data_IF_133602248571
#
_entry.id   IF_133602248571
#
_cell.length_a   1.000
_cell.length_b   1.000
_cell.length_c   1.000
_cell.angle_alpha   90.00
_cell.angle_beta   90.00
_cell.angle_gamma   90.00
#
_symmetry.space_group_name_H-M   'P 1'
#
loop_
_entity.id
_entity.type
_entity.pdbx_description
1 polymer ?
#
# COMPACT_ATOMS: atom_id res chain seq x y z
N UNK A 1 2.61 19.65 -9.10
CA UNK A 1 2.27 18.97 -9.83
C UNK A 1 1.09 17.81 -8.63
N UNK A 2 0.23 17.14 -9.33
CA UNK A 2 -0.73 16.18 -8.78
C UNK A 2 0.36 15.11 -7.80
N UNK A 3 0.27 14.42 -7.37
CA UNK A 3 1.10 13.28 -6.43
C UNK A 3 0.35 12.53 -7.24
N UNK A 4 1.72 11.11 -7.62
CA UNK A 4 1.36 10.24 -8.18
C UNK A 4 1.66 8.69 -7.51
N UNK A 5 0.54 8.25 -7.16
CA UNK A 5 0.60 6.93 -6.37
C UNK A 5 0.34 5.49 -7.33
N UNK A 6 0.77 4.50 -6.56
CA UNK A 6 0.88 3.24 -6.76
C UNK A 6 0.66 1.95 -5.97
N UNK A 7 -0.72 0.82 -6.23
CA UNK A 7 -0.29 -0.42 -5.41
C UNK A 7 1.33 -0.80 -6.13
N UNK A 8 1.97 -1.81 -4.96
CA UNK A 8 3.13 -2.68 -5.47
C UNK A 8 2.49 -3.77 -5.01
N UNK A 9 3.44 -4.71 -6.23
CA UNK A 9 3.59 -6.38 -5.11
C UNK A 9 4.63 -6.77 -5.63
N UNK A 10 5.02 -8.07 -5.32
CA UNK A 10 6.54 -8.80 -5.41
C UNK A 10 6.14 -10.36 -6.06
N UNK A 11 6.33 -10.79 -7.33
CA UNK A 11 6.43 -11.79 -7.21
C UNK A 11 7.74 -12.24 -7.90
N UNK A 12 8.45 -13.17 -6.62
CA UNK A 12 9.90 -13.86 -7.02
C UNK A 12 9.84 -14.92 -7.55
N UNK A 13 8.54 -16.07 -7.49
CA UNK A 13 9.07 -17.57 -7.56
C UNK A 13 7.47 -17.37 -8.78
N UNK A 14 7.31 -18.76 -9.02
CA UNK A 14 6.59 -18.97 -10.59
C UNK A 14 5.09 -19.57 -9.39
N UNK A 15 5.21 -20.36 -8.22
CA UNK A 15 4.49 -20.92 -7.58
C UNK A 15 3.12 -19.49 -7.00
N UNK A 16 3.42 -18.41 -6.98
CA UNK A 16 2.90 -16.86 -5.92
C UNK A 16 1.94 -16.24 -7.05
N UNK A 17 2.38 -17.00 -8.73
CA UNK A 17 1.08 -16.61 -9.31
C UNK A 17 -0.55 -16.79 -9.12
N UNK A 18 -0.67 -17.98 -8.88
CA UNK A 18 -2.06 -17.98 -8.30
C UNK A 18 -2.45 -16.75 -7.22
N UNK A 19 -1.60 -16.29 -5.99
CA UNK A 19 -1.45 -14.94 -5.25
C UNK A 19 -1.92 -13.87 -5.79
N UNK A 20 -0.72 -13.57 -6.80
CA UNK A 20 -0.61 -12.12 -7.74
C UNK A 20 -2.30 -12.10 -8.33
N UNK A 21 -2.64 -13.17 -8.97
CA UNK A 21 -3.65 -13.22 -9.55
C UNK A 21 -5.00 -12.73 -9.23
N UNK A 22 -5.01 -13.40 -7.83
CA UNK A 22 -6.15 -13.07 -6.63
C UNK A 22 -6.04 -11.54 -6.34
N UNK A 23 -5.08 -10.82 -5.74
CA UNK A 23 -4.89 -9.86 -5.45
C UNK A 23 -5.25 -9.13 -6.66
N UNK A 24 -4.96 -9.04 -7.55
CA UNK A 24 -4.87 -8.39 -9.23
C UNK A 24 -6.52 -8.16 -9.34
N UNK A 25 -7.14 -9.29 -9.30
CA UNK A 25 -9.03 -9.41 -9.63
C UNK A 25 -9.14 -9.02 -8.63
N UNK A 26 -8.54 -8.81 -6.72
CA UNK A 26 -9.68 -8.22 -5.68
C UNK A 26 -9.68 -7.11 -5.81
N UNK A 27 -8.29 -6.16 -6.60
CA UNK A 27 -8.08 -4.75 -6.73
C UNK A 27 -8.83 -4.38 -7.47
N UNK A 28 -9.28 -4.82 -8.98
CA UNK A 28 -10.00 -4.88 -9.36
C UNK A 28 -11.49 -4.53 -9.42
N UNK A 29 -12.25 -5.63 -8.91
CA UNK A 29 -13.19 -5.06 -7.87
C UNK A 29 -13.48 -4.08 -7.39
N UNK A 30 -12.74 -3.45 -6.42
CA UNK A 30 -12.71 -1.86 -6.16
C UNK A 30 -12.63 -0.88 -6.83
N UNK A 31 -12.46 -1.47 -8.08
CA UNK A 31 -12.06 0.13 -9.29
C UNK A 31 -11.20 1.22 -8.99
N UNK A 32 -10.31 0.80 -8.32
CA UNK A 32 -8.91 1.80 -7.93
C UNK A 32 -8.82 2.30 -9.07
N UNK A 33 -8.33 3.77 -9.72
CA UNK A 33 -8.14 4.28 -10.39
C UNK A 33 -6.35 3.97 -10.74
N UNK A 34 -5.93 3.37 -9.41
CA UNK A 34 -4.10 3.51 -9.20
C UNK A 34 -4.05 2.35 -10.21
N UNK A 35 -2.50 2.95 -10.64
CA UNK A 35 -1.76 1.18 -11.27
C UNK A 35 -1.14 0.36 -10.09
N UNK A 36 -1.17 -0.89 -10.73
CA UNK A 36 -0.02 -1.39 -9.80
C UNK A 36 0.97 -1.88 -10.54
N UNK A 37 2.64 -1.69 -9.44
CA UNK A 37 3.63 -2.05 -10.20
C UNK A 37 3.69 -3.21 -9.30
N UNK A 38 4.04 -4.56 -10.64
CA UNK A 38 4.15 -5.71 -10.53
C UNK A 38 6.12 -5.86 -10.73
N UNK A 39 6.40 -5.77 -9.09
CA UNK A 39 8.01 -6.11 -8.84
C UNK A 39 8.05 -7.50 -9.29
N UNK A 40 9.19 -8.02 -10.37
CA UNK A 40 9.66 -9.27 -10.05
C UNK A 40 11.07 -9.75 -10.66
N UNK A 41 11.23 -11.08 -10.19
CA UNK A 41 12.93 -11.28 -10.26
C UNK A 41 13.10 -11.86 -11.90
N UNK A 42 14.10 -11.78 -12.10
CA UNK A 42 14.45 -13.11 -13.54
C UNK A 42 14.19 -14.34 -13.36
N UNK A 43 13.62 -14.66 -12.40
CA UNK A 43 13.72 -16.39 -11.92
C UNK A 43 12.04 -16.26 -12.53
N UNK A 44 11.04 -15.62 -12.56
CA UNK A 44 9.77 -15.43 -12.96
C UNK A 44 9.66 -15.91 -14.61
N UNK A 45 9.42 -16.17 -14.86
CA UNK A 45 8.62 -16.67 -16.40
C UNK A 45 8.19 -15.56 -17.04
N UNK A 46 8.36 -15.63 -18.36
CA UNK A 46 7.83 -14.06 -19.29
C UNK A 46 6.33 -14.78 -19.52
N UNK A 47 6.18 -16.10 -19.47
CA UNK A 47 4.92 -16.52 -19.56
C UNK A 47 3.89 -16.06 -18.76
N UNK A 48 4.39 -16.08 -17.07
CA UNK A 48 3.73 -15.89 -15.73
C UNK A 48 3.86 -14.66 -15.97
N UNK A 49 4.36 -13.56 -16.21
CA UNK A 49 4.06 -12.27 -16.42
C UNK A 49 3.12 -11.53 -17.32
N UNK A 50 3.74 -12.47 -18.53
CA UNK A 50 2.92 -11.96 -19.89
C UNK A 50 1.08 -12.67 -19.30
N UNK A 51 1.15 -13.18 -18.80
CA UNK A 51 -0.61 -13.89 -18.06
C UNK A 51 -1.17 -12.68 -17.42
N UNK A 52 -0.32 -11.93 -16.50
CA UNK A 52 -0.59 -11.09 -15.38
C UNK A 52 -0.69 -10.09 -15.83
N UNK A 53 -0.64 -9.44 -16.68
CA UNK A 53 -0.23 -7.86 -17.77
C UNK A 53 -2.01 -8.23 -18.81
N UNK A 54 -1.48 -9.48 -19.51
CA UNK A 54 -2.49 -9.34 -20.76
C UNK A 54 -4.19 -9.41 -20.22
N UNK A 55 -3.92 -10.15 -19.75
CA UNK A 55 -5.44 -10.02 -19.32
C UNK A 55 -6.28 -8.75 -18.85
N UNK A 56 -5.36 -7.68 -18.44
CA UNK A 56 -5.73 -6.28 -17.74
C UNK A 56 -5.38 -5.32 -19.06
N UNK A 57 -4.96 -5.24 -20.35
CA UNK A 57 -4.99 -4.48 -21.29
C UNK A 57 -6.00 -4.29 -21.44
N UNK A 58 -6.66 -2.91 -21.67
CA UNK A 58 -7.75 -2.50 -22.51
C UNK A 58 -7.53 -2.99 -24.17
N UNK A 59 -8.75 -3.81 -24.56
CA UNK A 59 -8.31 -3.32 -26.42
C UNK A 59 -8.54 -1.97 -26.28
N UNK A 60 -7.72 -1.43 -27.42
CA UNK A 60 -7.67 0.12 -27.57
C UNK A 60 -9.40 0.12 -28.59
N UNK A 61 -10.41 0.99 -28.35
CA UNK A 61 -11.16 0.83 -29.33
C UNK A 61 -10.99 0.66 -30.33
N UNK A 62 -11.70 0.15 -31.44
CA UNK A 62 -10.56 0.39 -32.42
C UNK A 62 -10.96 1.45 -33.36
N UNK A 63 -9.89 2.05 -33.53
CA UNK A 63 -10.22 3.60 -34.03
C UNK A 63 -10.40 3.20 -35.77
N UNK A 64 -11.24 3.32 -35.97
CA UNK A 64 -12.00 3.44 -37.55
C UNK A 64 -10.68 3.78 -38.32
N UNK A 65 -10.75 3.18 -39.15
CA UNK A 65 -9.50 3.22 -40.42
C UNK A 65 -10.31 4.60 -41.51
N UNK A 66 -8.80 5.73 -41.07
CA UNK A 66 -9.36 7.03 -41.41
C UNK A 66 -7.86 7.11 -41.96
N UNK A 67 -8.07 6.48 -43.13
CA UNK A 67 -6.61 7.53 -44.31
C UNK A 67 -6.36 8.89 -43.94
N UNK A 68 -5.63 9.07 -43.48
CA UNK A 68 -4.68 10.39 -44.77
C UNK A 68 -3.42 10.80 -43.78
N UNK A 69 -2.16 10.62 -44.67
CA UNK A 69 -1.21 11.19 -43.63
C UNK A 69 -0.97 12.64 -44.35
N UNK A 70 -0.09 13.29 -43.44
CA UNK A 70 0.85 14.27 -44.05
C UNK A 70 2.19 14.73 -42.95
N UNK A 71 3.35 15.10 -43.54
CA UNK A 71 4.60 15.36 -42.80
C UNK A 71 4.37 16.56 -41.62
N UNK A 72 5.36 16.24 -40.30
CA UNK A 72 6.18 17.05 -40.56
C UNK A 72 6.45 18.39 -40.51
N UNK A 73 6.41 19.10 -39.15
CA UNK A 73 7.69 20.35 -38.96
C UNK A 73 8.18 20.56 -37.33
N UNK A 74 9.24 20.72 -37.32
CA UNK A 74 10.02 21.18 -36.75
C UNK A 74 9.89 22.95 -35.98
N UNK A 75 9.68 23.19 -35.10
CA UNK A 75 9.52 24.43 -34.52
C UNK A 75 9.81 24.91 -32.81
N UNK A 76 11.24 24.96 -33.03
CA UNK A 76 12.16 25.38 -31.89
C UNK A 76 11.76 26.89 -31.48
N UNK A 77 10.98 27.21 -30.19
CA UNK A 77 10.81 28.85 -29.79
C UNK A 77 11.05 28.78 -28.28
N UNK A 78 12.50 29.84 -28.35
CA UNK A 78 12.82 30.13 -27.19
C UNK A 78 12.26 31.51 -26.20
N UNK A 79 12.31 31.58 -25.18
CA UNK A 79 10.86 32.36 -24.35
C UNK A 79 12.44 33.07 -23.63
N UNK A 80 13.08 34.14 -23.26
CA UNK A 80 14.40 34.72 -22.55
C UNK A 80 13.70 35.06 -21.17
N UNK A 81 14.53 35.09 -19.91
CA UNK A 81 14.68 35.61 -18.88
C UNK A 81 14.09 36.67 -18.42
N UNK A 82 13.71 37.20 -17.82
CA UNK A 82 14.04 38.81 -16.89
C UNK A 82 13.11 38.83 -15.58
N UNK A 83 13.44 38.91 -14.80
CA UNK A 83 13.83 39.95 -13.57
C UNK A 83 12.89 40.06 -12.70
N UNK A 84 12.97 39.61 -11.53
CA UNK A 84 12.24 40.06 -10.28
C UNK A 84 12.61 41.72 -10.05
N UNK A 85 11.48 42.46 -9.34
CA UNK A 85 11.97 43.74 -8.64
C UNK A 85 12.02 43.43 -7.41
N UNK A 86 12.85 44.61 -6.59
CA UNK A 86 13.49 44.63 -5.02
C UNK A 86 12.79 44.23 -3.72
N UNK A 87 13.70 44.41 -2.56
CA UNK A 87 13.12 45.01 -1.57
C UNK A 87 12.85 46.58 -1.27
N UNK A 88 12.24 46.68 -0.11
CA UNK A 88 12.33 47.87 0.86
C UNK A 88 11.80 47.83 1.96
N UNK A 89 12.40 48.51 3.12
CA UNK A 89 12.25 47.78 4.58
C UNK A 89 12.00 48.16 5.44
N UNK A 90 12.05 47.82 6.77
CA UNK A 90 11.58 48.56 8.41
C UNK A 90 10.98 47.40 8.96
N UNK A 91 10.94 47.57 10.37
CA UNK A 91 11.97 48.21 11.61
C UNK A 91 12.52 46.85 12.63
N UNK A 92 13.20 47.14 12.93
CA UNK A 92 13.60 45.85 14.11
C UNK A 92 13.27 47.37 15.30
N UNK A 93 12.60 47.20 17.03
CA UNK A 93 12.70 47.67 17.86
C UNK A 93 12.76 46.47 18.98
N UNK A 94 13.59 46.52 19.96
CA UNK A 94 13.85 45.45 20.74
C UNK A 94 13.64 46.42 22.34
N UNK A 95 12.76 45.80 23.44
CA UNK A 95 13.00 45.89 24.79
C UNK A 95 12.51 47.36 25.49
N UNK A 96 12.24 47.32 26.81
CA UNK A 96 12.79 46.10 27.86
C UNK A 96 11.45 46.41 28.88
N UNK A 97 11.49 45.44 29.96
CA UNK A 97 10.63 45.11 31.01
C UNK A 97 10.15 46.30 31.89
N UNK A 98 8.81 45.25 32.28
CA UNK A 98 8.11 45.73 33.62
C UNK A 98 7.06 44.64 34.38
N UNK A 99 7.56 44.51 35.31
CA UNK A 99 6.97 43.44 36.47
C UNK A 99 5.74 44.60 37.65
N UNK A 100 4.02 43.67 36.75
CA UNK A 100 3.49 44.03 38.29
C UNK A 100 2.27 43.02 37.91
N UNK A 101 1.49 42.49 39.12
CA UNK A 101 0.38 41.25 38.54
C UNK A 101 -0.97 41.85 39.01
N UNK A 102 -1.52 41.04 38.86
CA UNK A 102 -3.08 40.36 39.23
C UNK A 102 -4.39 40.97 38.73
N UNK A 103 -4.83 39.78 38.51
CA UNK A 103 -6.40 39.61 37.89
C UNK A 103 -7.28 39.51 37.08
N UNK A 104 -7.76 38.65 36.82
CA UNK A 104 -8.58 38.08 35.46
C UNK A 104 -9.31 38.59 34.80
N UNK A 105 -9.35 39.01 33.54
CA UNK A 105 -10.37 39.89 32.50
C UNK A 105 -10.55 38.79 32.03
N UNK A 106 -12.27 38.34 32.09
CA UNK A 106 -12.97 36.90 31.50
C UNK A 106 -12.69 37.66 29.99
N UNK A 107 -11.94 37.43 28.81
CA UNK A 107 -12.31 37.45 27.99
C UNK A 107 -12.42 36.64 26.84
N UNK A 108 -13.82 36.52 26.49
CA UNK A 108 -14.98 35.19 25.79
C UNK A 108 -13.89 35.95 24.09
N UNK A 109 -12.82 35.00 23.93
CA UNK A 109 -12.51 34.69 22.69
C UNK A 109 -12.95 34.09 22.34
N UNK A 110 -14.11 34.46 21.35
CA UNK A 110 -14.95 33.59 20.26
C UNK A 110 -13.33 33.15 19.00
N UNK A 111 -13.36 31.98 19.35
CA UNK A 111 -12.17 30.82 18.77
C UNK A 111 -12.99 31.41 17.26
N UNK A 112 -12.70 31.52 16.65
CA UNK A 112 -12.58 31.46 15.14
C UNK A 112 -12.51 29.91 14.86
N UNK A 113 -12.45 28.79 15.40
CA UNK A 113 -12.85 27.57 14.97
C UNK A 113 -12.56 27.21 13.44
N UNK A 114 -11.61 27.84 12.55
CA UNK A 114 -11.09 26.54 11.53
C UNK A 114 -10.40 26.00 11.78
N UNK A 115 -11.23 24.28 12.41
CA UNK A 115 -10.31 23.46 12.54
C UNK A 115 -9.39 22.92 11.69
N UNK A 116 -8.42 22.71 11.69
CA UNK A 116 -7.66 22.31 10.62
C UNK A 116 -7.95 20.84 10.70
N UNK A 117 -7.91 20.37 9.42
CA UNK A 117 -8.47 18.59 9.01
C UNK A 117 -7.31 18.18 9.34
N UNK A 118 -7.15 17.12 9.94
CA UNK A 118 -5.85 16.23 10.32
C UNK A 118 -6.11 14.83 9.15
N UNK A 119 -5.00 14.15 9.19
CA UNK A 119 -5.24 12.97 8.55
C UNK A 119 -5.97 11.91 8.45
N UNK A 120 -6.33 12.06 9.64
CA UNK A 120 -7.88 10.84 10.10
C UNK A 120 -8.80 11.54 9.42
N UNK A 121 -9.03 12.77 9.58
CA UNK A 121 -10.40 13.24 9.51
C UNK A 121 -10.20 13.12 7.66
N UNK A 122 -9.43 13.47 6.92
CA UNK A 122 -9.09 12.90 5.35
C UNK A 122 -9.51 11.59 5.42
N UNK A 123 -8.73 10.33 5.78
CA UNK A 123 -9.31 9.15 5.76
C UNK A 123 -10.51 9.28 6.16
N UNK A 124 -11.18 9.43 6.89
CA UNK A 124 -12.82 8.61 7.58
C UNK A 124 -13.44 9.47 6.27
N UNK A 125 -13.26 10.59 5.57
CA UNK A 125 -14.26 11.26 4.90
C UNK A 125 -13.67 10.56 2.96
N UNK A 126 -12.44 10.22 3.42
CA UNK A 126 -11.84 9.54 2.10
C UNK A 126 -13.13 7.77 2.17
N UNK A 127 -12.87 7.20 3.01
CA UNK A 127 -13.54 5.95 3.46
C UNK A 127 -15.21 5.86 2.95
N UNK A 128 -15.52 7.21 3.91
CA UNK A 128 -16.84 7.33 3.72
C UNK A 128 -17.92 7.92 1.97
N UNK A 129 -16.84 8.21 1.30
CA UNK A 129 -17.23 8.19 0.06
C UNK A 129 -16.89 7.46 -0.95
N UNK A 130 -16.27 6.78 -0.61
CA UNK A 130 -15.87 5.15 -1.22
C UNK A 130 -16.80 4.29 -1.40
N UNK A 131 -17.18 4.45 0.12
CA UNK A 131 -18.52 3.30 0.38
C UNK A 131 -19.84 4.14 -0.19
N UNK A 132 -19.56 4.99 -0.50
CA UNK A 132 -20.89 6.03 -1.09
C UNK A 132 -21.17 5.06 -2.70
N UNK A 133 -19.59 5.56 -2.96
CA UNK A 133 -19.57 5.30 -4.83
C UNK A 133 -20.01 3.93 -4.91
N UNK A 134 -19.61 3.18 -4.00
CA UNK A 134 -19.71 1.59 -3.84
C UNK A 134 -21.41 1.21 -3.80
N UNK A 135 -22.16 1.90 -2.96
CA UNK A 135 -23.61 1.74 -2.66
C UNK A 135 -24.36 2.49 -3.92
N UNK A 136 -24.33 3.42 -4.40
CA UNK A 136 -24.75 4.21 -5.62
C UNK A 136 -24.79 2.96 -6.60
N UNK A 137 -23.65 2.65 -7.09
CA UNK A 137 -22.94 1.66 -8.21
C UNK A 137 -23.59 0.04 -8.04
N UNK A 138 -23.80 0.20 -7.01
CA UNK A 138 -24.69 -1.35 -6.95
C UNK A 138 -26.03 -1.35 -7.12
N UNK A 139 -26.37 0.09 -7.40
CA UNK A 139 -27.62 0.41 -7.57
C UNK A 139 -27.68 0.57 -8.68
N UNK A 140 -26.53 0.80 -9.70
CA UNK A 140 -27.08 1.05 -11.20
C UNK A 140 -26.69 0.32 -12.11
N UNK A 141 -26.71 -0.68 -11.81
CA UNK A 141 -26.27 -1.60 -12.96
C UNK A 141 -25.41 -1.60 -13.93
N UNK A 142 -24.29 -0.92 -13.85
CA UNK A 142 -23.24 -0.65 -14.88
C UNK A 142 -22.35 -1.59 -14.96
N UNK A 143 -22.16 -1.97 -16.51
CA UNK A 143 -21.22 -3.07 -17.18
C UNK A 143 -20.23 -2.82 -17.59
N UNK A 144 -19.31 -1.44 -17.28
CA UNK A 144 -17.90 -1.04 -17.92
C UNK A 144 -16.81 -1.93 -16.82
N UNK A 145 -16.63 -2.74 -16.73
CA UNK A 145 -15.24 -3.27 -16.53
C UNK A 145 -14.08 -2.98 -16.76
N UNK A 146 -13.42 -1.96 -16.22
CA UNK A 146 -11.97 -1.53 -16.55
C UNK A 146 -11.17 -1.86 -15.59
N UNK A 147 -10.28 -3.18 -16.41
CA UNK A 147 -9.19 -3.59 -15.77
C UNK A 147 -7.86 -2.51 -15.31
N UNK A 148 -7.19 -3.30 -14.42
CA UNK A 148 -6.01 -2.42 -13.19
C UNK A 148 -5.09 -2.25 -14.31
N UNK A 149 -4.44 -0.98 -14.45
CA UNK A 149 -3.37 -0.94 -15.28
C UNK A 149 -1.98 -1.65 -13.95
N UNK A 150 -1.66 -2.26 -14.93
CA UNK A 150 -0.09 -3.62 -14.44
C UNK A 150 0.57 -3.16 -14.99
N UNK A 151 1.76 -2.49 -14.12
CA UNK A 151 2.74 -2.30 -14.94
C UNK A 151 4.47 -2.94 -14.52
N UNK A 152 4.75 -4.14 -15.41
CA UNK A 152 5.92 -5.22 -14.79
C UNK A 152 7.21 -4.60 -14.01
N UNK A 153 8.12 -4.53 -13.33
CA UNK A 153 9.27 -4.26 -13.18
C UNK A 153 10.06 -5.16 -12.93
N UNK A 154 11.00 -5.62 -13.75
CA UNK A 154 12.65 -6.38 -13.16
C UNK A 154 12.90 -5.47 -12.48
N UNK A 155 13.39 -6.08 -11.29
CA UNK A 155 14.29 -6.01 -10.24
C UNK A 155 15.21 -6.73 -9.81
N UNK A 156 16.48 -6.66 -9.84
CA UNK A 156 17.46 -7.82 -8.96
C UNK A 156 17.13 -7.89 -7.65
N UNK A 157 17.33 -9.40 -7.35
CA UNK A 157 16.84 -9.91 -6.47
C UNK A 157 18.26 -9.21 -4.99
N UNK A 158 17.60 -9.33 -3.95
CA UNK A 158 18.57 -8.87 -2.65
C UNK A 158 18.88 -9.72 -2.16
N UNK A 159 20.39 -10.16 -1.97
CA UNK A 159 20.88 -11.09 -1.37
C UNK A 159 20.28 -11.21 0.31
N UNK A 160 20.10 -12.93 0.16
CA UNK A 160 20.13 -12.98 1.95
C UNK A 160 21.33 -12.97 2.75
N UNK A 161 21.94 -12.28 3.92
CA UNK A 161 23.07 -12.12 4.61
C UNK A 161 23.51 -13.45 4.99
N UNK A 162 24.79 -13.39 4.62
CA UNK A 162 25.61 -14.43 4.45
C UNK A 162 25.87 -15.38 5.27
N UNK A 163 26.04 -14.40 6.55
CA UNK A 163 25.90 -15.11 8.03
C UNK A 163 24.78 -16.36 8.53
N UNK A 164 23.26 -15.50 7.97
CA UNK A 164 22.35 -16.59 8.01
C UNK A 164 21.81 -17.34 6.53
N UNK A 165 22.79 -17.06 6.07
CA UNK A 165 22.25 -18.36 4.46
C UNK A 165 22.04 -19.73 4.43
N UNK A 166 22.83 -20.43 5.37
CA UNK A 166 22.75 -21.57 6.02
C UNK A 166 21.78 -22.25 7.02
N UNK A 167 21.58 -21.21 7.66
CA UNK A 167 20.14 -21.06 8.62
C UNK A 167 18.87 -21.19 8.19
N UNK A 168 18.62 -20.62 7.37
CA UNK A 168 17.24 -19.61 6.61
C UNK A 168 16.52 -21.04 6.96
N UNK A 169 15.36 -20.67 7.58
CA UNK A 169 14.46 -22.06 8.66
C UNK A 169 13.33 -22.24 7.41
N UNK A 170 13.06 -21.24 6.07
CA UNK A 170 12.25 -21.72 5.11
C UNK A 170 12.76 -21.98 3.75
N UNK A 171 12.49 -23.00 3.09
CA UNK A 171 13.07 -23.01 1.70
C UNK A 171 11.94 -21.81 0.91
N UNK A 172 12.87 -20.92 0.54
CA UNK A 172 11.67 -19.85 -0.33
C UNK A 172 11.69 -18.33 0.21
N UNK A 173 12.37 -18.09 1.27
CA UNK A 173 12.96 -16.84 2.07
C UNK A 173 14.33 -16.42 1.70
N UNK A 174 14.30 -16.60 0.75
CA UNK A 174 15.79 -16.95 0.05
C UNK A 174 16.10 -15.31 -0.85
N UNK A 175 15.05 -14.48 -1.17
CA UNK A 175 14.19 -13.47 -1.86
C UNK A 175 13.38 -12.24 -0.75
N UNK A 176 13.55 -12.75 0.25
CA UNK A 176 12.28 -11.90 1.03
C UNK A 176 12.80 -10.89 1.07
N UNK A 177 14.66 -10.04 1.42
CA UNK A 177 14.83 -8.83 1.32
C UNK A 177 14.88 -8.28 -0.27
N UNK A 178 14.44 -8.87 -1.42
CA UNK A 178 13.90 -7.90 -2.38
C UNK A 178 12.65 -7.67 -2.39
N UNK A 179 11.71 -7.71 -1.32
CA UNK A 179 10.89 -6.73 -1.01
C UNK A 179 11.20 -5.48 -0.80
N UNK A 180 12.45 -4.79 -0.63
CA UNK A 180 13.28 -3.47 -0.25
C UNK A 180 13.08 -2.82 -1.44
N UNK A 181 13.38 -3.31 -2.54
CA UNK A 181 13.10 -2.86 -4.01
C UNK A 181 11.66 -1.86 -4.41
N UNK A 182 11.11 -1.96 -3.59
CA UNK A 182 9.97 -0.96 -3.53
C UNK A 182 9.92 0.58 -3.18
N UNK A 183 11.05 0.63 -2.50
CA UNK A 183 11.84 2.05 -1.70
C UNK A 183 12.17 2.88 -3.00
N UNK A 184 12.83 1.80 -4.42
CA UNK A 184 13.45 2.28 -5.61
C UNK A 184 12.71 3.45 -6.64
N UNK A 185 11.29 2.60 -6.26
CA UNK A 185 9.89 3.00 -7.42
C UNK A 185 9.76 4.54 -7.37
N UNK A 186 11.08 5.35 -7.26
CA UNK A 186 11.15 6.93 -7.00
C UNK A 186 10.00 7.45 -8.37
N UNK A 187 9.74 7.29 -9.36
CA UNK A 187 8.88 7.68 -10.09
C UNK A 187 6.86 7.72 -9.16
N UNK A 188 7.18 7.30 -8.21
CA UNK A 188 5.81 7.51 -7.74
C UNK A 188 6.12 7.84 -5.97
N UNK A 189 5.01 8.98 -5.75
CA UNK A 189 5.51 9.97 -4.61
C UNK A 189 4.51 9.06 -3.28
N UNK A 190 3.84 8.19 -3.10
CA UNK A 190 3.32 6.86 -2.36
C UNK A 190 2.72 5.60 -2.84
N UNK A 191 3.67 4.92 -1.99
CA UNK A 191 3.09 3.79 -2.99
C UNK A 191 2.09 2.76 -1.68
N UNK A 192 1.61 2.00 -1.82
CA UNK A 192 0.78 1.48 -0.98
C UNK A 192 1.02 -0.11 -1.47
N UNK A 193 1.97 -0.90 -0.66
CA UNK A 193 2.49 -2.08 -1.01
C UNK A 193 1.91 -3.44 -0.39
N UNK A 194 1.44 -4.27 -0.77
CA UNK A 194 0.78 -5.30 -0.16
C UNK A 194 1.16 -6.72 -1.09
N UNK A 195 1.31 -7.25 -0.10
CA UNK A 195 1.96 -9.03 -0.23
C UNK A 195 1.27 -10.01 -1.21
N UNK A 196 1.56 -10.71 -2.26
CA UNK A 196 0.58 -11.31 -2.71
C UNK A 196 0.08 -12.55 -2.72
N UNK A 197 0.34 -12.69 -1.52
CA UNK A 197 -0.84 -13.41 -0.43
C UNK A 197 -1.71 -13.06 -0.07
N UNK A 198 -2.21 -11.65 -0.16
CA UNK A 198 -3.17 -10.98 0.17
C UNK A 198 -4.62 -11.04 -0.86
N UNK A 199 -5.52 -10.17 -0.29
CA UNK A 199 -7.13 -10.15 -1.00
C UNK A 199 -7.67 -8.62 -0.41
N UNK A 200 -7.78 -8.05 -1.48
CA UNK A 200 -8.80 -6.66 -1.07
C UNK A 200 -9.82 -6.92 -1.33
N UNK A 201 -10.95 -6.71 0.18
CA UNK A 201 -12.45 -6.91 -0.19
C UNK A 201 -12.60 -5.69 0.14
N UNK A 202 -11.80 -4.45 0.30
CA UNK A 202 -13.05 -2.90 -0.19
C UNK A 202 -12.22 -1.98 -0.79
N UNK A 203 -12.49 -1.38 -1.23
CA UNK A 203 -11.76 0.11 -1.38
C UNK A 203 -10.82 0.42 -0.47
N UNK A 204 -9.46 0.61 -0.46
CA UNK A 204 -8.21 1.80 0.63
C UNK A 204 -7.30 2.84 -0.12
N UNK A 205 -7.77 2.84 -1.29
CA UNK A 205 -7.30 4.42 -1.97
C UNK A 205 -7.30 4.92 -0.57
N UNK A 206 -7.69 4.95 0.38
CA UNK A 206 -7.55 6.45 1.11
C UNK A 206 -6.22 6.24 1.98
N UNK A 207 -5.80 4.88 1.90
CA UNK A 207 -4.18 4.43 2.29
C UNK A 207 -2.67 5.60 1.93
N UNK A 208 -3.49 6.04 0.38
CA UNK A 208 -2.17 6.88 0.19
C UNK A 208 -2.26 8.34 0.53
N UNK A 209 -3.25 8.82 1.61
CA UNK A 209 -3.13 10.03 2.57
C UNK A 209 -2.68 10.01 4.02
N UNK A 210 -2.19 8.46 4.22
CA UNK A 210 -1.09 8.46 5.65
C UNK A 210 0.20 8.90 5.31
N UNK A 211 -0.31 9.75 6.95
CA UNK A 211 1.12 10.25 7.57
C UNK A 211 0.91 10.11 8.85
N UNK A 212 2.41 9.96 9.62
CA UNK A 212 3.98 9.48 8.55
C UNK A 212 3.84 8.54 7.96
N UNK A 213 4.74 8.54 7.11
CA UNK A 213 5.24 7.33 6.65
C UNK A 213 6.68 7.16 7.08
N UNK A 214 7.19 5.42 6.95
CA UNK A 214 6.12 4.47 6.61
C UNK A 214 5.11 4.45 7.83
N UNK A 215 4.33 3.97 7.05
CA UNK A 215 3.09 2.88 7.85
C UNK A 215 2.74 1.89 7.40
N UNK A 216 2.58 1.08 9.02
CA UNK A 216 2.39 -0.56 9.00
C UNK A 216 1.43 -1.00 9.39
N UNK A 217 0.33 -2.20 9.14
CA UNK A 217 -0.50 -2.26 10.32
C UNK A 217 0.69 -3.81 11.47
N UNK A 218 -0.22 -3.36 12.40
CA UNK A 218 0.22 -4.13 13.98
C UNK A 218 0.40 -5.74 13.06
N UNK A 219 1.36 -6.54 13.80
CA UNK A 219 0.99 -8.20 13.76
C UNK A 219 0.61 -8.66 15.17
N UNK A 220 -0.17 -9.51 15.05
CA UNK A 220 -0.59 -10.20 16.11
C UNK A 220 0.39 -11.08 17.66
N UNK A 221 1.85 -11.20 17.12
CA UNK A 221 2.81 -11.79 17.62
C UNK A 221 4.22 -11.01 17.65
N UNK A 222 4.75 -10.36 18.30
CA UNK A 222 3.57 -9.45 19.41
C UNK A 222 3.03 -7.73 18.52
N UNK A 223 2.01 -7.33 19.53
CA UNK A 223 1.46 -6.70 18.74
C UNK A 223 2.16 -5.04 18.86
N UNK A 224 3.56 -4.62 19.27
CA UNK A 224 3.90 -3.30 19.48
C UNK A 224 5.19 -3.67 18.12
N UNK A 225 5.17 -4.69 16.97
CA UNK A 225 6.04 -5.16 15.66
C UNK A 225 4.51 -4.83 15.08
N UNK A 226 5.07 -4.61 13.90
CA UNK A 226 4.06 -4.80 12.72
C UNK A 226 4.53 -5.86 11.76
N UNK A 227 3.56 -6.13 11.13
CA UNK A 227 3.83 -7.29 9.40
C UNK A 227 3.53 -6.35 8.06
N UNK A 228 4.81 -7.08 7.79
CA UNK A 228 5.33 -5.99 6.28
C UNK A 228 4.09 -6.65 5.32
N UNK A 229 3.46 -7.52 5.41
CA UNK A 229 2.43 -7.59 4.34
C UNK A 229 1.60 -6.38 3.68
N UNK A 230 1.60 -5.26 4.23
CA UNK A 230 1.11 -3.89 3.98
C UNK A 230 1.72 -2.81 4.64
N UNK A 231 2.63 -2.48 3.43
CA UNK A 231 3.01 -0.56 3.63
C UNK A 231 2.70 0.11 3.01
N UNK A 232 2.59 1.31 3.68
CA UNK A 232 2.44 3.11 2.99
C UNK A 232 3.64 3.40 3.12
N UNK A 233 4.44 3.70 1.99
CA UNK A 233 5.65 4.21 1.81
C UNK A 233 5.54 5.50 0.93
N UNK A 234 6.46 6.21 1.28
CA UNK A 234 7.53 6.90 0.13
C UNK A 234 8.91 6.53 0.16
N UNK A 235 8.78 6.00 -1.48
CA UNK A 235 9.90 5.48 -2.33
C UNK A 235 11.36 6.52 -2.03
N UNK A 236 12.23 6.09 -2.09
CA UNK A 236 13.50 6.42 -1.56
C UNK A 236 14.68 5.95 -1.58
N UNK A 237 15.80 6.48 -2.49
CA UNK A 237 16.88 5.77 -3.07
C UNK A 237 18.13 6.04 -2.15
N UNK A 238 18.16 6.75 -0.88
CA UNK A 238 18.62 6.65 0.08
C UNK A 238 18.53 6.11 1.22
N UNK A 239 16.95 5.91 1.34
CA UNK A 239 16.52 4.49 2.30
C UNK A 239 16.83 3.40 1.43
N UNK A 240 16.17 3.27 0.54
CA UNK A 240 17.12 1.84 0.22
C UNK A 240 17.72 1.78 0.44
N UNK A 241 19.43 2.26 -0.16
CA UNK A 241 20.62 2.24 0.41
C UNK A 241 21.16 1.47 1.98
N UNK A 242 20.81 2.84 2.59
CA UNK A 242 21.07 2.45 4.00
C UNK A 242 20.22 1.00 4.70
N UNK A 243 18.76 0.84 4.08
CA UNK A 243 18.43 -1.17 4.21
C UNK A 243 19.12 -1.96 3.68
N UNK A 244 19.27 -1.87 2.69
CA UNK A 244 20.19 -2.59 1.73
C UNK A 244 21.75 -2.93 2.63
N UNK A 245 22.75 -1.77 3.08
CA UNK A 245 23.36 -1.89 3.85
C UNK A 245 23.29 -2.78 5.27
N UNK A 246 21.98 -2.32 6.25
CA UNK A 246 21.69 -2.80 7.26
C UNK A 246 21.16 -4.07 7.14
N UNK A 247 21.25 -4.90 6.01
CA UNK A 247 20.60 -6.40 5.84
C UNK A 247 21.81 -7.24 6.42
N UNK A 248 22.78 -6.82 6.30
CA UNK A 248 24.36 -7.42 7.04
C UNK A 248 24.50 -7.53 7.94
N UNK A 249 23.88 -6.32 8.75
CA UNK A 249 24.00 -6.20 10.01
C UNK A 249 23.07 -5.97 10.78
N UNK A 250 22.10 -6.03 10.95
CA UNK A 250 20.70 -6.04 11.54
C UNK A 250 20.27 -7.58 11.83
N UNK A 251 19.49 -7.84 12.99
CA UNK A 251 19.27 -9.00 13.17
C UNK A 251 17.84 -9.31 11.85
N UNK A 252 17.09 -10.32 11.97
CA UNK A 252 15.62 -10.22 11.65
C UNK A 252 15.34 -11.54 12.39
N UNK A 253 14.34 -11.37 13.05
CA UNK A 253 13.83 -12.28 14.38
C UNK A 253 12.98 -13.58 13.91
N UNK A 254 12.29 -13.52 12.40
CA UNK A 254 11.92 -13.98 11.41
C UNK A 254 12.57 -15.00 10.65
N UNK A 255 13.24 -14.31 10.17
CA UNK A 255 14.34 -14.48 9.48
C UNK A 255 13.68 -14.36 8.12
N UNK A 256 13.03 -13.28 8.10
CA UNK A 256 11.88 -12.67 6.83
C UNK A 256 12.48 -11.19 6.55
N UNK A 257 11.54 -10.49 5.64
CA UNK A 257 11.43 -8.99 5.55
C UNK A 257 10.89 -8.48 6.71
N UNK A 258 9.86 -9.12 7.52
CA UNK A 258 9.25 -8.45 8.42
C UNK A 258 9.41 -8.12 9.60
N UNK A 259 10.75 -9.55 10.37
CA UNK A 259 11.69 -9.12 11.42
C UNK A 259 12.73 -8.34 11.20
N UNK A 260 12.94 -8.46 10.05
CA UNK A 260 14.30 -6.97 9.52
C UNK A 260 13.78 -6.07 9.46
N UNK A 261 12.79 -5.50 8.98
CA UNK A 261 11.85 -3.95 9.13
C UNK A 261 11.56 -3.53 10.52
N UNK A 262 11.36 -4.30 11.37
CA UNK A 262 11.14 -4.01 12.49
C UNK A 262 12.54 -3.88 13.62
N UNK A 263 13.49 -4.71 13.50
CA UNK A 263 14.75 -4.08 13.66
C UNK A 263 15.28 -2.69 13.48
N UNK A 264 14.95 -2.21 11.55
CA UNK A 264 15.47 -1.24 10.71
C UNK A 264 14.51 -0.16 11.80
N UNK A 265 13.43 0.05 11.54
CA UNK A 265 12.35 0.79 12.04
C UNK A 265 11.89 0.45 13.68
N UNK A 266 12.80 0.08 14.27
CA UNK A 266 12.59 0.20 15.18
C UNK A 266 12.00 0.79 16.74
N UNK A 267 11.73 1.72 16.61
CA UNK A 267 10.57 3.26 17.06
C UNK A 267 8.91 3.17 16.34
N UNK A 268 8.95 2.17 15.46
CA UNK A 268 8.00 2.11 14.83
C UNK A 268 6.70 2.90 15.39
N UNK A 269 6.25 1.47 16.64
CA UNK A 269 5.56 1.79 17.99
C UNK A 269 5.08 3.06 18.61
N UNK A 270 6.30 3.58 18.47
CA UNK A 270 6.35 5.03 19.27
C UNK A 270 5.69 6.37 18.49
N UNK A 271 6.02 6.15 17.01
CA UNK A 271 5.81 7.22 15.84
C UNK A 271 3.91 7.48 16.25
N UNK A 272 4.01 8.30 15.50
CA UNK A 272 2.68 9.44 15.66
C UNK A 272 1.44 7.98 15.23
N UNK A 273 0.21 8.15 15.48
CA UNK A 273 -0.56 7.19 15.39
C UNK A 273 -0.75 6.95 14.19
N UNK A 274 -0.65 7.83 13.07
CA UNK A 274 -1.08 7.77 11.87
C UNK A 274 -0.16 6.68 11.30
N UNK A 275 1.08 6.21 11.75
CA UNK A 275 1.99 5.36 10.97
C UNK A 275 1.39 3.81 11.24
N UNK A 276 0.48 3.66 12.55
CA UNK A 276 -0.06 2.50 12.86
C UNK A 276 -1.42 2.06 11.73
N UNK A 277 -1.60 1.47 10.94
CA UNK A 277 -2.53 1.17 10.42
C UNK A 277 -3.77 0.51 11.25
N UNK A 278 -4.84 0.51 10.82
CA UNK A 278 -5.58 -0.47 11.42
C UNK A 278 -5.40 -1.50 11.16
N UNK A 279 -5.34 -3.21 12.04
CA UNK A 279 -5.29 -4.10 12.14
C UNK A 279 -6.60 -4.72 10.47
N UNK A 280 -7.62 -4.16 10.11
CA UNK A 280 -8.38 -4.56 8.94
C UNK A 280 -7.84 -4.25 7.84
N UNK A 281 -6.58 -3.29 7.77
CA UNK A 281 -5.77 -3.45 6.55
C UNK A 281 -4.87 -4.15 6.60
N UNK A 282 -4.33 -5.06 7.01
CA UNK A 282 -3.67 -6.50 7.19
C UNK A 282 -4.34 -7.44 7.98
N UNK A 283 -5.67 -7.71 7.80
CA UNK A 283 -6.24 -8.86 8.62
C UNK A 283 -5.22 -10.31 8.51
N UNK A 284 -4.51 -10.68 9.32
CA UNK A 284 -4.08 -11.98 9.42
C UNK A 284 -4.89 -13.04 9.13
N UNK A 285 -4.90 -13.93 8.61
CA UNK A 285 -5.48 -15.27 8.62
C UNK A 285 -4.99 -16.28 9.59
N UNK A 286 -4.09 -16.11 10.22
CA UNK A 286 -3.95 -16.45 11.78
C UNK A 286 -4.84 -16.34 12.81
N UNK A 287 -5.25 -14.86 13.12
CA UNK A 287 -5.89 -14.40 13.94
C UNK A 287 -6.91 -15.52 14.04
N UNK A 288 -7.77 -15.51 12.64
CA UNK A 288 -8.84 -16.33 12.19
C UNK A 288 -8.85 -18.04 12.92
N UNK A 289 -7.85 -18.18 12.34
CA UNK A 289 -7.47 -19.99 12.73
C UNK A 289 -7.20 -20.05 14.31
N UNK A 290 -6.82 -19.04 14.75
CA UNK A 290 -6.64 -19.79 16.01
C UNK A 290 -8.05 -18.83 17.07
N UNK A 291 -8.90 -17.99 17.06
CA UNK A 291 -9.48 -17.79 17.58
C UNK A 291 -10.98 -17.66 16.82
N UNK A 292 -11.46 -18.01 15.48
CA UNK A 292 -12.89 -17.61 14.83
C UNK A 292 -14.20 -18.93 15.68
N UNK A 293 -12.87 -20.48 15.73
CA UNK A 293 -14.20 -21.49 16.24
C UNK A 293 -14.45 -21.40 17.76
N UNK A 294 -13.57 -21.10 18.50
CA UNK A 294 -13.83 -20.61 19.47
C UNK A 294 -14.55 -19.29 20.38
N UNK A 295 -13.95 -18.27 19.23
CA UNK A 295 -14.34 -16.63 19.97
C UNK A 295 -14.44 -15.45 19.21
N UNK A 296 -15.78 -16.28 17.98
CA UNK A 296 -15.90 -15.03 16.89
C UNK A 296 -15.62 -13.91 17.24
N UNK A 297 -16.18 -13.16 17.99
CA UNK A 297 -16.04 -11.67 18.29
C UNK A 297 -14.37 -11.16 18.16
N UNK A 298 -13.52 -11.86 18.54
CA UNK A 298 -11.97 -11.16 17.94
C UNK A 298 -12.00 -11.26 16.62
N UNK A 299 -12.71 -12.14 15.77
CA UNK A 299 -12.82 -11.58 14.17
C UNK A 299 -13.85 -10.53 13.69
N UNK A 300 -15.22 -10.39 14.40
CA UNK A 300 -15.88 -9.69 14.25
C UNK A 300 -15.52 -8.05 14.79
N UNK A 301 -14.49 -8.01 15.69
CA UNK A 301 -13.89 -6.45 16.34
C UNK A 301 -12.92 -6.06 15.07
N UNK A 302 -12.73 -6.57 14.12
CA UNK A 302 -11.77 -6.61 12.89
C UNK A 302 -12.96 -5.92 11.69
N UNK A 303 -14.18 -6.02 12.06
CA UNK A 303 -14.68 -5.49 10.59
C UNK A 303 -14.48 -4.05 11.15
N UNK A 304 -15.14 -3.65 9.13
CA UNK A 304 -15.15 -4.36 8.25
C UNK A 304 -13.81 -4.73 7.91
N UNK A 305 -13.91 -6.11 7.43
CA UNK A 305 -12.23 -6.52 6.86
C UNK A 305 -11.65 -5.73 5.27
N UNK A 306 -10.75 -5.28 5.33
CA UNK A 306 -10.54 -4.24 4.07
C UNK A 306 -9.33 -5.19 3.48
N UNK A 307 -8.41 -5.42 3.80
CA UNK A 307 -7.24 -6.62 3.12
C UNK A 307 -7.25 -8.06 3.93
N UNK A 308 -7.65 -9.23 3.45
CA UNK A 308 -7.32 -9.93 3.86
C UNK A 308 -5.92 -10.45 4.20
N UNK A 309 -5.18 -11.22 4.87
CA UNK A 309 -3.80 -11.19 4.82
C UNK A 309 -2.97 -12.75 5.02
N UNK A 310 -3.31 -13.71 3.99
CA UNK A 310 -3.27 -15.20 3.51
C UNK A 310 -1.04 -15.29 4.39
N UNK A 311 -0.72 -15.22 5.18
CA UNK A 311 0.76 -14.78 5.86
C UNK A 311 1.01 -16.31 6.48
N UNK A 312 -0.16 -17.03 6.92
CA UNK A 312 0.63 -18.45 7.14
C UNK A 312 0.52 -19.81 6.30
N UNK A 313 0.98 -20.65 6.48
CA UNK A 313 1.23 -21.83 5.49
C UNK A 313 0.29 -22.91 5.97
N UNK A 314 -0.49 -23.74 4.92
CA UNK A 314 -0.01 -23.64 3.65
C UNK A 314 -0.92 -22.56 2.90
N UNK A 315 -0.78 -21.56 1.65
CA UNK A 315 -1.26 -20.62 0.95
C UNK A 315 -2.75 -21.24 0.59
N UNK A 316 -3.21 -20.56 -0.19
CA UNK A 316 -4.74 -21.13 -0.35
C UNK A 316 -4.85 -22.25 -1.55
N UNK A 317 -3.66 -22.00 -2.65
CA UNK A 317 -3.64 -23.06 -3.61
C UNK A 317 -2.62 -23.53 -3.55
N UNK A 318 -1.79 -24.06 -2.13
CA UNK A 318 -1.47 -25.38 -2.13
C UNK A 318 -1.93 -26.46 -1.84
N UNK A 319 -3.00 -26.18 -1.40
CA UNK A 319 -3.85 -27.37 -0.48
C UNK A 319 -5.44 -27.22 -0.88
N UNK A 320 -6.54 -28.15 -0.98
CA UNK A 320 -7.67 -28.22 -0.61
C UNK A 320 -8.15 -27.58 0.47
N UNK A 321 -9.45 -26.50 0.00
CA UNK A 321 -10.14 -25.86 0.49
C UNK A 321 -10.51 -26.74 2.07
N UNK A 322 -10.22 -26.12 3.18
CA UNK A 322 -10.74 -26.47 4.55
C UNK A 322 -11.15 -25.46 5.34
N UNK A 323 -11.58 -24.37 5.27
CA UNK A 323 -11.69 -23.22 5.73
C UNK A 323 -12.89 -22.51 4.96
N UNK A 324 -13.67 -21.43 5.82
CA UNK A 324 -14.76 -20.13 4.63
C UNK A 324 -13.47 -19.74 4.01
N UNK A 325 -12.25 -18.77 4.95
CA UNK A 325 -11.65 -17.92 4.59
C UNK A 325 -10.94 -18.51 3.41
N UNK A 326 -10.51 -20.15 3.15
CA UNK A 326 -10.08 -20.27 1.84
C UNK A 326 -10.96 -20.54 0.77
N UNK A 327 -12.01 -21.13 0.74
CA UNK A 327 -13.54 -20.75 0.15
C UNK A 327 -13.41 -19.32 -0.85
N UNK A 328 -13.43 -18.75 0.35
CA UNK A 328 -13.64 -16.89 0.20
C UNK A 328 -12.32 -16.71 -1.09
N UNK A 329 -10.94 -16.71 -0.52
CA UNK A 329 -9.76 -16.73 -1.68
C UNK A 329 -10.20 -17.63 -2.76
N UNK A 330 -10.62 -18.95 -3.13
CA UNK A 330 -10.93 -19.08 -4.08
C UNK A 330 -12.22 -18.36 -4.66
N UNK A 331 -13.26 -18.13 -4.43
CA UNK A 331 -14.37 -17.55 -4.99
C UNK A 331 -13.62 -15.71 -5.72
N UNK A 332 -12.78 -15.06 -4.94
CA UNK A 332 -12.05 -14.70 -5.63
C UNK A 332 -11.56 -14.63 -6.65
N UNK A 333 -10.33 -15.50 -6.50
CA UNK A 333 -9.50 -16.46 -7.62
C UNK A 333 -10.25 -16.35 -9.09
N UNK A 334 -11.64 -17.46 -8.13
CA UNK A 334 -11.96 -18.08 -9.71
C UNK A 334 -12.82 -16.97 -10.48
N UNK A 335 -13.40 -16.04 -9.80
CA UNK A 335 -15.02 -15.12 -10.31
C UNK A 335 -14.09 -13.26 -9.83
N UNK A 336 -13.47 -13.22 -9.93
CA UNK A 336 -12.90 -11.68 -9.60
C UNK A 336 -13.88 -11.00 -8.39
N UNK A 337 -15.00 -11.71 -7.80
CA UNK A 337 -15.83 -10.77 -7.00
C UNK A 337 -15.40 -11.27 -5.35
N UNK A 338 -16.18 -9.60 -4.99
CA UNK A 338 -15.31 -9.97 -3.32
C UNK A 338 -16.81 -9.71 -2.50
N UNK A 339 -17.14 -10.26 -1.57
CA UNK A 339 -18.41 -10.14 -0.66
C UNK A 339 -18.47 -9.26 0.03
N UNK A 340 -19.52 -8.54 0.24
CA UNK A 340 -20.19 -7.73 1.37
C UNK A 340 -19.38 -8.19 2.37
N UNK A 341 -19.92 -7.19 3.60
CA UNK A 341 -19.73 -8.15 5.44
C UNK A 341 -20.46 -8.99 6.00
N UNK A 342 -21.77 -8.95 5.22
CA UNK A 342 -22.76 -10.05 5.51
C UNK A 342 -22.08 -11.22 5.65
N UNK A 343 -21.03 -11.71 4.27
CA UNK A 343 -20.62 -12.83 3.91
C UNK A 343 -19.78 -12.93 3.96
N UNK A 344 -18.45 -12.06 4.44
CA UNK A 344 -17.06 -12.33 5.03
C UNK A 344 -17.50 -12.73 6.58
N UNK A 345 -17.55 -13.82 6.18
CA UNK A 345 -17.23 -15.57 7.76
C UNK A 345 -17.47 -14.71 9.15
#
# INVERSE_FOLDING_TARGET
MSPRYAYATLLTDNSFYYGVEALLKSLEATKTPYPVLLLHTSDVSQSTIKALVYQRRKAPASEDAGTTGKEMKTGQEVIPSSQCPEHTPGRNLHSPIGRKGVNPVSCSVTQDETRVRTDSDRIEEAERRASERTSERARAGGTEEQGICVIPRLVGSVAYPKAERDTCPVEGWKDCFTKLRVWEQVDFDVIVYVDADCIVLRPVDELFLRQPLPAFAPDIFPPDKFNAGVAVLKPDLGEYGNMVAAVERLPSYDGGDTGFLNAYFSSWYENAAGARLPFRYNALRTLYHMTYSSRKGYWNAVKPIKILHFCSSPKPWEQPAKTDLEELWWKVFLTGTVPTDSDIV
#
